data_IF_212093529007
#
_entry.id   IF_212093529007
#
_cell.length_a   1.000
_cell.length_b   1.000
_cell.length_c   1.000
_cell.angle_alpha   90.00
_cell.angle_beta   90.00
_cell.angle_gamma   90.00
#
_symmetry.space_group_name_H-M   'P 1'
#
loop_
_entity.id
_entity.type
_entity.pdbx_description
1 polymer ?
#
# COMPACT_ATOMS: atom_id res chain seq x y z
N UNK A 1 5.63 -36.90 -57.04
CA UNK A 1 5.10 -36.80 -55.59
C UNK A 1 5.67 -35.44 -54.92
N UNK A 2 4.74 -35.10 -54.98
CA UNK A 2 4.63 -33.36 -54.49
C UNK A 2 4.54 -33.66 -52.68
N UNK A 3 6.10 -33.74 -51.86
CA UNK A 3 6.02 -32.67 -50.57
C UNK A 3 7.15 -31.71 -50.41
N UNK A 4 6.03 -30.24 -50.66
CA UNK A 4 7.04 -29.20 -50.31
C UNK A 4 7.61 -29.10 -49.15
N UNK A 5 8.80 -29.04 -48.51
CA UNK A 5 9.50 -29.08 -47.94
C UNK A 5 9.98 -27.03 -47.38
N UNK A 6 8.78 -26.74 -46.96
CA UNK A 6 8.31 -25.37 -46.17
C UNK A 6 8.26 -26.20 -44.49
N UNK A 7 9.84 -25.88 -44.11
CA UNK A 7 9.54 -25.54 -42.58
C UNK A 7 10.82 -24.63 -42.15
N UNK A 8 10.89 -23.46 -42.25
CA UNK A 8 11.53 -22.60 -41.79
C UNK A 8 11.33 -22.53 -40.00
N UNK A 9 11.83 -23.48 -38.81
CA UNK A 9 11.41 -22.92 -37.75
C UNK A 9 12.32 -22.56 -37.25
N UNK A 10 12.25 -20.94 -37.47
CA UNK A 10 13.27 -20.12 -36.50
C UNK A 10 13.46 -20.84 -35.18
N UNK A 11 14.36 -21.38 -34.44
CA UNK A 11 14.96 -21.64 -33.24
C UNK A 11 15.48 -20.67 -32.77
N UNK A 12 15.49 -18.69 -32.83
CA UNK A 12 16.01 -18.27 -32.17
C UNK A 12 15.00 -17.01 -32.16
N UNK A 13 14.88 -17.18 -30.94
CA UNK A 13 14.20 -16.18 -30.44
C UNK A 13 13.35 -16.42 -28.77
N UNK A 14 13.83 -16.76 -27.89
CA UNK A 14 14.63 -15.10 -27.10
C UNK A 14 14.20 -15.16 -25.97
N UNK A 15 14.90 -14.85 -25.01
CA UNK A 15 14.86 -14.87 -23.20
C UNK A 15 13.06 -14.19 -23.60
N UNK A 16 12.09 -14.60 -22.27
CA UNK A 16 11.26 -14.23 -22.51
C UNK A 16 10.28 -15.22 -21.27
N UNK A 17 10.14 -14.84 -19.88
CA UNK A 17 10.19 -14.06 -18.66
C UNK A 17 10.95 -14.28 -17.94
N UNK A 18 11.34 -13.89 -16.84
CA UNK A 18 11.52 -13.72 -15.53
C UNK A 18 11.02 -12.63 -15.53
N UNK A 19 9.53 -12.82 -15.36
CA UNK A 19 8.54 -11.22 -14.77
C UNK A 19 8.91 -11.09 -13.50
N UNK A 20 10.11 -10.41 -13.44
CA UNK A 20 9.68 -9.66 -12.63
C UNK A 20 8.95 -8.73 -12.25
N UNK A 21 7.93 -9.24 -11.34
CA UNK A 21 6.00 -8.45 -11.36
C UNK A 21 7.02 -7.13 -11.02
N UNK A 22 5.37 -6.28 -11.32
CA UNK A 22 6.09 -4.57 -11.83
C UNK A 22 5.62 -4.59 -10.48
N UNK A 23 5.75 -3.31 -9.40
CA UNK A 23 5.89 -2.54 -8.41
C UNK A 23 4.17 -2.56 -8.04
N UNK A 24 3.57 -2.57 -8.98
CA UNK A 24 1.94 -2.84 -8.52
C UNK A 24 1.27 -3.88 -8.15
N UNK A 25 1.75 -4.68 -8.94
CA UNK A 25 1.56 -6.55 -8.65
C UNK A 25 2.40 -6.61 -7.34
N UNK A 26 3.46 -5.97 -6.80
CA UNK A 26 4.19 -6.54 -5.68
C UNK A 26 3.30 -5.68 -4.43
N UNK A 27 3.00 -4.58 -4.75
CA UNK A 27 2.01 -3.93 -3.97
C UNK A 27 0.52 -4.25 -3.55
N UNK A 28 0.23 -4.80 -4.42
CA UNK A 28 -1.37 -5.63 -4.59
C UNK A 28 -1.29 -6.86 -4.10
N UNK A 29 -0.29 -7.53 -3.78
CA UNK A 29 0.54 -8.74 -2.62
C UNK A 29 0.02 -7.96 -1.93
N UNK A 30 1.08 -7.31 -1.20
CA UNK A 30 0.92 -7.26 -0.06
C UNK A 30 -0.15 -6.63 0.93
N UNK A 31 0.38 -6.70 2.38
CA UNK A 31 -1.04 -6.84 3.15
C UNK A 31 -1.59 -4.91 3.48
N UNK A 32 -0.92 -4.22 2.93
CA UNK A 32 -1.48 -3.06 2.77
C UNK A 32 -2.33 -2.85 1.38
N UNK A 33 -1.96 -3.55 0.30
CA UNK A 33 -2.39 -3.24 -1.18
C UNK A 33 -3.72 -4.01 -0.59
N UNK A 34 -4.06 -5.55 -0.42
CA UNK A 34 -5.44 -6.15 0.28
C UNK A 34 -6.14 -5.45 0.81
N UNK A 35 -5.44 -4.68 2.20
CA UNK A 35 -6.24 -3.90 3.16
C UNK A 35 -7.16 -2.80 2.19
N UNK A 36 -6.41 -1.64 1.49
CA UNK A 36 -6.79 -0.98 0.97
C UNK A 36 -7.76 -1.23 0.09
N UNK A 37 -7.51 -2.59 -0.84
CA UNK A 37 -8.46 -3.15 -1.89
C UNK A 37 -10.19 -3.32 -0.96
N UNK A 38 -9.69 -4.21 0.35
CA UNK A 38 -10.95 -4.94 0.80
C UNK A 38 -11.30 -3.46 1.37
N UNK A 39 -10.78 -2.59 1.52
CA UNK A 39 -11.53 -1.10 2.22
C UNK A 39 -12.54 -0.56 1.49
N UNK A 40 -11.82 -0.62 -0.38
CA UNK A 40 -12.55 0.07 -0.96
C UNK A 40 -13.51 -0.59 -1.90
N UNK A 41 -13.53 -2.23 -1.45
CA UNK A 41 -14.78 -2.98 -2.12
C UNK A 41 -16.40 -2.50 -1.78
N UNK A 42 -16.32 -1.55 -0.49
CA UNK A 42 -17.39 -1.30 0.00
C UNK A 42 -17.73 -0.11 0.05
N UNK A 43 -18.74 1.15 -1.08
CA UNK A 43 -18.37 2.34 -1.61
C UNK A 43 -17.43 3.41 -1.76
N UNK A 44 -16.39 2.62 -2.38
CA UNK A 44 -15.08 3.57 -3.09
C UNK A 44 -14.82 3.13 -3.71
N UNK A 45 -13.38 3.25 -4.25
CA UNK A 45 -12.53 2.96 -5.48
C UNK A 45 -11.31 3.24 -4.96
N UNK A 46 -10.35 2.67 -5.21
CA UNK A 46 -9.09 2.52 -5.22
C UNK A 46 -8.45 2.56 -6.83
N UNK A 47 -7.66 3.51 -6.62
CA UNK A 47 -6.62 3.90 -8.21
C UNK A 47 -5.42 3.62 -7.21
N UNK A 48 -4.33 2.32 -8.73
CA UNK A 48 -2.74 2.72 -8.24
C UNK A 48 -2.13 2.89 -9.16
N UNK A 49 -0.85 3.69 -8.83
CA UNK A 49 -0.44 4.71 -9.97
C UNK A 49 1.29 4.45 -9.65
N UNK A 50 2.07 3.81 -10.73
CA UNK A 50 3.39 3.83 -10.60
C UNK A 50 3.96 5.19 -10.62
N UNK A 51 4.79 4.69 -9.58
CA UNK A 51 5.85 6.55 -9.23
C UNK A 51 7.24 5.91 -9.48
N UNK A 52 7.50 6.24 -10.95
CA UNK A 52 8.96 6.16 -10.87
C UNK A 52 10.01 7.06 -9.92
N UNK A 53 11.03 6.24 -9.29
CA UNK A 53 11.67 6.15 -8.74
C UNK A 53 12.32 7.82 -9.05
N UNK A 54 12.63 8.36 -7.48
CA UNK A 54 13.58 9.02 -7.08
C UNK A 54 15.12 9.06 -6.15
N UNK A 55 15.58 8.29 -6.61
CA UNK A 55 16.84 7.13 -5.38
C UNK A 55 16.61 5.46 -5.59
N UNK A 56 16.53 5.16 -6.68
CA UNK A 56 16.53 3.71 -6.49
C UNK A 56 16.27 2.72 -5.64
N UNK A 57 14.64 2.86 -5.55
CA UNK A 57 13.60 2.48 -4.92
C UNK A 57 12.17 2.54 -5.70
N UNK A 58 12.22 1.09 -5.57
CA UNK A 58 10.11 1.43 -6.18
C UNK A 58 9.01 2.11 -5.34
N UNK A 59 8.38 2.80 -5.76
CA UNK A 59 7.23 3.38 -4.98
C UNK A 59 5.87 3.01 -5.86
N UNK A 60 5.12 3.17 -4.88
CA UNK A 60 3.53 3.22 -5.41
C UNK A 60 2.81 4.28 -5.05
N UNK A 61 2.26 4.99 -6.13
CA UNK A 61 0.98 6.03 -5.53
C UNK A 61 -0.47 5.31 -5.26
N UNK A 62 -0.98 5.68 -4.45
CA UNK A 62 -2.52 5.03 -4.52
C UNK A 62 -3.40 5.69 -3.76
N UNK A 63 -4.43 6.02 -4.84
CA UNK A 63 -5.39 7.17 -4.37
C UNK A 63 -7.00 6.25 -4.09
N UNK A 64 -7.34 6.42 -2.37
CA UNK A 64 -8.68 5.49 -2.37
C UNK A 64 -9.37 6.45 -2.42
N UNK A 65 -10.52 6.56 -2.80
CA UNK A 65 -11.74 7.51 -2.77
C UNK A 65 -12.97 6.83 -2.05
N UNK A 66 -13.63 7.12 -1.09
CA UNK A 66 -14.79 6.45 -0.14
C UNK A 66 -15.49 7.94 0.68
N UNK A 67 -16.80 7.55 0.69
CA UNK A 67 -17.81 8.15 1.20
C UNK A 67 -17.39 9.99 1.21
N UNK A 68 -16.87 10.10 0.12
CA UNK A 68 -16.75 11.90 -0.66
C UNK A 68 -14.75 11.84 -0.14
N UNK A 69 -14.07 11.37 0.50
CA UNK A 69 -13.46 11.72 1.01
C UNK A 69 -12.35 10.70 0.12
N UNK A 70 -10.73 11.91 -0.33
CA UNK A 70 -9.97 11.31 -1.20
C UNK A 70 -8.92 11.26 -0.20
N UNK A 71 -7.84 9.92 -0.23
CA UNK A 71 -6.53 10.08 0.44
C UNK A 71 -5.42 9.12 -0.66
N UNK A 72 -4.50 9.81 -0.84
CA UNK A 72 -3.32 9.86 -1.78
C UNK A 72 -2.22 9.06 -0.42
N UNK A 73 -1.81 8.05 -1.05
CA UNK A 73 -0.73 7.55 -0.48
C UNK A 73 0.65 7.32 -1.11
N UNK A 74 1.55 7.29 -0.69
CA UNK A 74 2.96 6.89 -1.35
C UNK A 74 3.70 5.73 -0.30
N UNK A 75 3.65 4.35 -1.05
CA UNK A 75 3.96 3.78 -0.78
C UNK A 75 5.50 3.13 -1.09
N UNK A 76 6.58 2.94 0.00
CA UNK A 76 8.01 2.20 -0.60
C UNK A 76 7.79 0.85 -0.85
N UNK A 77 8.37 0.19 -1.68
CA UNK A 77 8.34 -0.98 -1.63
C UNK A 77 9.24 -1.83 -1.26
N UNK A 78 9.56 -2.80 -0.26
CA UNK A 78 10.67 -3.65 -0.01
C UNK A 78 10.17 -4.95 -0.55
N UNK A 79 10.86 -5.23 -2.10
CA UNK A 79 10.58 -6.32 -2.49
C UNK A 79 11.11 -7.72 -1.79
N UNK A 80 12.17 -7.24 -0.42
CA UNK A 80 13.01 -8.56 -0.09
C UNK A 80 11.61 -9.28 1.04
N UNK A 81 11.01 -8.36 1.44
CA UNK A 81 10.15 -8.50 2.17
C UNK A 81 8.59 -8.49 2.14
N UNK A 82 8.30 -8.16 1.11
CA UNK A 82 6.70 -8.14 0.26
C UNK A 82 6.35 -6.88 1.22
N UNK A 83 6.78 -6.13 2.07
CA UNK A 83 6.38 -4.98 2.72
C UNK A 83 6.02 -3.58 1.79
N UNK A 84 5.23 -2.87 2.27
CA UNK A 84 4.79 -1.72 1.72
C UNK A 84 4.87 -0.57 2.67
N UNK A 85 5.78 -0.18 2.82
CA UNK A 85 5.81 0.77 3.93
C UNK A 85 5.32 2.72 2.96
N UNK A 86 4.28 3.25 4.10
CA UNK A 86 4.42 4.39 3.97
C UNK A 86 4.82 4.87 3.65
N UNK A 87 5.67 6.00 2.37
CA UNK A 87 6.44 7.49 3.04
C UNK A 87 6.11 8.96 3.16
N UNK A 88 4.17 8.45 2.49
CA UNK A 88 3.89 9.82 2.31
C UNK A 88 2.40 9.58 2.21
N UNK A 89 1.81 10.61 3.03
CA UNK A 89 0.28 10.44 2.70
C UNK A 89 -0.12 11.95 2.86
N UNK A 90 -1.15 12.01 1.75
CA UNK A 90 -2.17 13.32 1.56
C UNK A 90 -3.73 12.95 1.34
N UNK A 91 -4.39 14.22 1.69
CA UNK A 91 -5.45 14.13 1.34
C UNK A 91 -5.87 15.15 0.31
N UNK A 92 -6.62 14.51 -0.37
CA UNK A 92 -7.07 15.97 -1.76
C UNK A 92 -7.91 17.18 -0.76
N UNK A 93 -7.27 18.09 -1.11
CA UNK A 93 -7.31 19.80 -0.27
C UNK A 93 -7.37 19.98 1.15
N UNK A 94 -5.90 19.15 1.26
CA UNK A 94 -5.30 19.79 2.32
C UNK A 94 -3.48 19.60 2.26
N UNK A 95 -2.69 21.01 2.55
CA UNK A 95 -0.99 20.75 1.90
C UNK A 95 -0.56 19.36 2.77
N UNK A 96 -0.58 19.46 3.87
CA UNK A 96 -0.21 18.44 4.66
C UNK A 96 -0.76 18.37 6.01
N UNK A 97 -1.33 16.80 6.30
CA UNK A 97 -2.04 16.37 7.05
C UNK A 97 -1.02 15.90 8.06
N UNK A 98 -1.18 16.34 8.78
CA UNK A 98 -0.98 15.51 10.66
C UNK A 98 -1.36 13.96 10.12
N UNK A 99 0.07 13.33 10.32
CA UNK A 99 -0.05 11.80 10.42
C UNK A 99 -1.41 10.90 11.65
N UNK A 100 -1.55 11.92 12.26
CA UNK A 100 -2.88 11.76 13.10
C UNK A 100 -4.39 11.32 12.63
N UNK A 101 -4.32 12.95 11.74
CA UNK A 101 -5.52 12.79 10.85
C UNK A 101 -5.63 11.96 9.71
N UNK A 102 -4.56 11.28 9.31
CA UNK A 102 -4.72 10.18 8.28
C UNK A 102 -5.06 9.30 9.30
N UNK A 103 -4.18 8.37 10.40
CA UNK A 103 -4.91 7.63 10.76
C UNK A 103 -6.70 7.41 10.99
N UNK A 104 -6.81 8.38 11.64
CA UNK A 104 -7.81 8.64 12.54
C UNK A 104 -9.47 8.75 10.88
N UNK A 105 -8.76 9.24 9.82
CA UNK A 105 -9.32 9.43 8.53
C UNK A 105 -9.56 7.89 8.32
N UNK A 106 -8.26 7.28 8.19
CA UNK A 106 -7.90 5.77 7.54
C UNK A 106 -9.07 5.16 8.58
N UNK A 107 -9.18 4.94 9.95
CA UNK A 107 -9.83 4.23 11.04
C UNK A 107 -11.32 4.54 10.68
N UNK A 108 -11.79 5.66 10.23
CA UNK A 108 -13.07 5.99 10.08
C UNK A 108 -13.59 5.18 8.65
N UNK A 109 -13.02 5.51 7.85
CA UNK A 109 -13.17 4.82 6.54
C UNK A 109 -12.77 3.15 6.32
N UNK A 110 -11.93 2.69 7.05
CA UNK A 110 -11.33 1.36 6.84
C UNK A 110 -11.63 0.00 8.05
N UNK A 111 -12.01 0.69 9.30
CA UNK A 111 -11.70 0.55 10.60
C UNK A 111 -10.36 0.26 10.81
N UNK A 112 -10.63 -0.18 12.24
CA UNK A 112 -9.00 -0.04 13.00
C UNK A 112 -8.09 -1.11 12.44
N UNK A 113 -8.71 -2.42 11.84
CA UNK A 113 -7.72 -3.69 11.46
C UNK A 113 -6.89 -3.37 10.28
N UNK A 114 -8.33 -2.59 9.35
CA UNK A 114 -7.38 -2.15 8.02
C UNK A 114 -6.36 -1.29 8.04
N UNK A 115 -6.35 -0.12 8.98
CA UNK A 115 -5.51 0.71 9.35
C UNK A 115 -4.04 0.06 10.00
N UNK A 116 -4.42 -0.64 10.76
CA UNK A 116 -3.18 -1.71 11.34
C UNK A 116 -2.71 -2.29 10.12
N UNK A 117 -3.08 -2.93 9.13
CA UNK A 117 -2.30 -3.10 8.25
C UNK A 117 -1.88 -2.46 7.24
N UNK A 118 -2.41 -1.26 6.99
CA UNK A 118 -1.58 0.10 5.92
C UNK A 118 -0.68 0.24 6.70
N UNK A 119 -1.02 0.77 7.84
CA UNK A 119 0.14 1.76 8.99
C UNK A 119 0.74 1.04 9.79
N UNK A 120 1.26 -0.41 10.22
CA UNK A 120 1.75 -1.21 11.33
C UNK A 120 2.31 -0.38 12.65
N UNK A 121 3.51 0.23 11.57
CA UNK A 121 4.28 1.06 12.51
C UNK A 121 3.28 1.95 13.82
N UNK A 122 2.48 3.12 13.17
CA UNK A 122 1.76 3.40 13.96
C UNK A 122 1.00 2.85 14.39
N UNK A 123 0.29 2.05 13.89
CA UNK A 123 -0.96 1.25 14.71
C UNK A 123 0.03 0.68 15.73
N UNK A 124 1.36 0.06 16.17
CA UNK A 124 2.43 0.04 17.22
C UNK A 124 2.17 1.17 17.89
N UNK A 125 2.78 2.00 17.76
CA UNK A 125 2.84 2.95 18.72
C UNK A 125 1.62 3.39 19.07
N UNK A 126 0.63 3.99 18.44
CA UNK A 126 -0.60 4.04 19.71
C UNK A 126 -0.86 2.96 20.81
N UNK A 127 -0.77 1.78 20.32
CA UNK A 127 -0.89 0.34 20.91
C UNK A 127 -0.09 0.86 22.60
N UNK A 128 1.12 1.19 21.88
CA UNK A 128 2.11 1.36 22.89
C UNK A 128 1.58 2.53 23.88
N UNK A 129 1.29 3.53 23.19
CA UNK A 129 0.73 4.61 24.39
C UNK A 129 -0.19 4.46 25.03
N UNK A 130 -1.21 3.96 24.63
CA UNK A 130 -2.77 3.63 25.33
C UNK A 130 -1.94 2.46 26.46
N UNK A 131 -1.11 1.55 25.86
CA UNK A 131 -0.71 0.52 27.14
C UNK A 131 0.20 1.15 28.07
N UNK A 132 0.67 2.28 27.82
CA UNK A 132 1.56 3.05 28.67
C UNK A 132 0.95 3.96 29.65
N UNK A 133 -0.82 4.75 29.11
CA UNK A 133 -1.57 5.29 29.95
C UNK A 133 -2.57 4.36 30.69
N UNK A 134 -2.99 2.91 30.28
CA UNK A 134 -3.29 2.01 31.43
C UNK A 134 -2.27 1.66 32.69
N UNK A 135 -1.13 1.52 32.18
CA UNK A 135 -0.30 1.43 33.27
C UNK A 135 0.32 2.78 34.42
N UNK A 136 -0.59 3.63 34.31
CA UNK A 136 -0.36 4.91 35.23
C UNK A 136 -0.80 4.60 36.15
N UNK A 137 -0.05 4.26 37.68
CA UNK A 137 -0.85 4.39 38.54
C UNK A 137 -1.27 5.13 39.17
N UNK A 138 -2.97 4.48 39.69
CA UNK A 138 -3.91 5.65 40.47
C UNK A 138 -3.17 6.93 40.97
N UNK A 139 -2.66 7.78 40.55
CA UNK A 139 -2.50 9.35 41.44
C UNK A 139 -3.14 9.14 42.32
N UNK A 140 -3.07 8.43 43.21
CA UNK A 140 -3.77 8.58 45.11
C UNK A 140 -3.11 10.85 45.04
N UNK A 141 -4.33 11.15 44.82
CA UNK A 141 -4.59 13.02 45.10
C UNK A 141 -4.25 12.81 47.01
N UNK A 142 -3.40 13.55 47.46
CA UNK A 142 -3.59 14.03 48.79
C UNK A 142 -4.67 14.42 49.42
#
# INVERSE_FOLDING_TARGET
MQVMRIFAMLVIVGLTSACSKSPIEHFEQSNAGKALEDCAKTKGTLRITDLTESSGKEMVGVVLKKFEKELTFQFQLNPAINHAQVVGVRLTGDDQLNRMTVMRTLQSLCGSQAMAMIMPEESNAIRMLDQAKGRAPPTQRP
#
